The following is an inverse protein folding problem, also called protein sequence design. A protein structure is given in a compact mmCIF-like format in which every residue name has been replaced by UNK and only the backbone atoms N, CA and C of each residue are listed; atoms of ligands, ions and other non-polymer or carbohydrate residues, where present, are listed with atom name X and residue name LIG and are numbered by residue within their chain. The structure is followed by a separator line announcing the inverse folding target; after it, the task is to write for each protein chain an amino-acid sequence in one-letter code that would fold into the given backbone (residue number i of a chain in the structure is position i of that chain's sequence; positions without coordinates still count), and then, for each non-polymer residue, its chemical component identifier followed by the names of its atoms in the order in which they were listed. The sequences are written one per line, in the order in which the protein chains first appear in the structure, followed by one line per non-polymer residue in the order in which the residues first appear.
data_IF_790012507587
#
_entry.id   IF_790012507587
#
_cell.length_a   1.000
_cell.length_b   1.000
_cell.length_c   1.000
_cell.angle_alpha   90.00
_cell.angle_beta   90.00
_cell.angle_gamma   90.00
#
_symmetry.space_group_name_H-M   'P 1'
#
loop_
_entity.id
_entity.type
_entity.pdbx_description
1 polymer ?
#
# COMPACT_ATOMS: atom_id res chain seq x y z
N UNK A 1 -25.28 -12.58 18.86
CA UNK A 1 -24.54 -11.59 18.82
C UNK A 1 -22.89 -11.77 19.09
N UNK A 2 -22.67 -11.59 17.54
CA UNK A 2 -21.06 -11.36 17.83
C UNK A 2 -20.78 -10.35 17.92
N UNK A 3 -19.87 -9.29 18.59
CA UNK A 3 -19.67 -7.95 18.24
C UNK A 3 -18.25 -8.05 17.79
N UNK A 4 -19.14 -8.17 16.31
CA UNK A 4 -17.45 -7.75 15.02
C UNK A 4 -16.76 -6.46 16.21
N UNK A 5 -15.52 -6.80 16.12
CA UNK A 5 -14.77 -6.26 16.44
C UNK A 5 -14.32 -5.23 15.07
N UNK A 6 -15.29 -4.73 14.37
CA UNK A 6 -14.86 -3.59 13.43
C UNK A 6 -14.82 -2.38 14.41
N UNK A 7 -13.41 -2.83 14.55
CA UNK A 7 -12.90 -1.51 15.05
C UNK A 7 -12.42 -0.38 13.72
N UNK A 8 -13.85 0.38 13.61
CA UNK A 8 -14.08 1.46 12.68
C UNK A 8 -12.91 2.15 12.87
N UNK A 9 -11.67 1.79 12.18
CA UNK A 9 -10.55 3.17 11.76
C UNK A 9 -11.25 4.02 11.01
N UNK A 10 -11.86 4.90 11.66
CA UNK A 10 -11.66 6.49 11.02
C UNK A 10 -10.85 7.31 10.87
N UNK A 11 -9.73 6.52 10.27
CA UNK A 11 -8.26 6.93 10.68
C UNK A 11 -7.57 6.24 9.28
N UNK A 12 -7.28 6.85 8.33
CA UNK A 12 -6.94 8.61 8.32
C UNK A 12 -6.95 9.05 6.59
N UNK A 13 -7.45 10.37 7.05
CA UNK A 13 -7.71 10.87 5.37
C UNK A 13 -5.65 11.12 5.66
N UNK A 14 -5.25 10.17 5.40
CA UNK A 14 -3.67 10.02 4.86
C UNK A 14 -3.17 10.21 3.45
N UNK A 15 -2.27 10.89 3.54
CA UNK A 15 -2.21 10.60 1.93
C UNK A 15 -1.94 8.97 1.17
N UNK A 16 -1.87 8.77 0.03
CA UNK A 16 -1.56 7.49 -0.42
C UNK A 16 -0.68 6.67 -0.24
N UNK A 17 1.09 6.89 0.13
CA UNK A 17 1.89 6.88 0.70
C UNK A 17 1.96 6.60 1.95
N UNK A 18 1.04 6.72 3.20
CA UNK A 18 0.70 6.48 4.20
C UNK A 18 0.14 5.26 4.67
N UNK A 19 -0.75 5.74 3.84
CA UNK A 19 -1.61 3.90 3.77
C UNK A 19 -1.20 3.27 3.32
N UNK A 20 -0.24 2.81 2.34
CA UNK A 20 0.46 1.83 1.49
C UNK A 20 1.66 1.71 2.86
N UNK A 21 1.99 2.71 3.60
CA UNK A 21 2.73 1.95 5.06
C UNK A 21 2.44 1.31 6.38
N UNK A 22 1.25 1.20 6.32
CA UNK A 22 0.23 1.30 7.16
C UNK A 22 -0.44 -0.56 6.56
N UNK A 23 -0.26 -0.40 5.44
CA UNK A 23 -0.17 -2.20 4.72
C UNK A 23 0.63 -2.63 5.10
N UNK A 24 2.11 -1.98 4.69
CA UNK A 24 3.34 -2.98 4.98
C UNK A 24 3.24 -3.28 6.29
N UNK A 25 2.49 -2.27 7.09
CA UNK A 25 3.45 -2.92 8.62
C UNK A 25 2.19 -3.91 9.07
N UNK A 26 0.63 -3.48 8.61
CA UNK A 26 0.15 -4.97 9.10
C UNK A 26 0.40 -6.40 8.51
N UNK A 27 0.43 -6.69 7.31
CA UNK A 27 0.81 -7.57 6.89
C UNK A 27 2.54 -8.15 7.28
N UNK A 28 3.47 -7.51 8.03
CA UNK A 28 4.59 -7.76 8.55
C UNK A 28 5.63 -7.72 7.43
N UNK A 29 5.17 -7.01 6.05
CA UNK A 29 5.97 -6.47 5.05
C UNK A 29 7.18 -5.79 4.81
N UNK A 30 8.16 -6.34 4.71
CA UNK A 30 9.56 -4.98 4.16
C UNK A 30 8.74 -4.35 2.87
N UNK A 31 9.68 -3.48 2.49
CA UNK A 31 9.61 -2.45 1.32
C UNK A 31 10.49 -3.78 0.30
N UNK A 32 11.52 -4.38 0.90
CA UNK A 32 11.90 -5.71 -0.13
C UNK A 32 11.30 -6.48 -0.99
N UNK A 33 9.98 -7.23 0.24
CA UNK A 33 9.56 -8.26 0.03
C UNK A 33 8.14 -7.74 -1.34
N UNK A 34 7.73 -6.53 -0.76
CA UNK A 34 7.06 -5.79 -2.17
C UNK A 34 7.67 -5.48 -2.95
N UNK A 35 8.60 -4.54 -3.24
CA UNK A 35 9.42 -4.97 -4.67
C UNK A 35 9.60 -6.09 -5.38
N UNK A 36 10.29 -7.18 -4.58
CA UNK A 36 9.70 -8.77 -5.09
C UNK A 36 8.36 -8.95 -5.47
N UNK A 37 7.71 -8.87 -5.04
CA UNK A 37 6.27 -8.89 -5.32
C UNK A 37 5.82 -8.52 -6.56
N UNK A 38 6.18 -7.05 -6.57
CA UNK A 38 5.95 -6.56 -7.28
C UNK A 38 6.66 -6.58 -9.28
N UNK A 39 7.88 -6.93 -9.18
CA UNK A 39 8.60 -7.60 -9.96
C UNK A 39 7.50 -9.06 -10.44
N UNK A 40 7.38 -9.86 -9.52
CA UNK A 40 7.19 -11.23 -9.93
C UNK A 40 5.51 -10.49 -10.41
N UNK A 41 5.00 -9.38 -10.63
CA UNK A 41 3.86 -9.17 -10.56
C UNK A 41 3.70 -7.93 -12.25
N UNK A 42 4.52 -7.65 -12.67
CA UNK A 42 4.85 -6.60 -13.70
C UNK A 42 6.28 -7.38 -14.76
N UNK A 43 6.09 -6.83 -16.03
CA UNK A 43 7.35 -6.70 -16.60
C UNK A 43 8.21 -4.75 -16.54
N UNK A 44 7.39 -4.06 -15.19
CA UNK A 44 8.30 -2.98 -14.92
C UNK A 44 9.14 -3.50 -13.67
N UNK A 45 10.63 -3.08 -13.65
CA UNK A 45 11.37 -2.76 -12.48
C UNK A 45 11.07 -2.04 -11.46
N UNK A 46 10.73 -3.02 -10.35
CA UNK A 46 10.58 -1.95 -9.17
C UNK A 46 12.25 -2.41 -8.13
N UNK A 47 12.50 -1.34 -7.54
CA UNK A 47 13.34 -1.51 -6.25
C UNK A 47 13.57 -0.99 -4.83
N UNK A 48 13.59 -1.67 -3.76
CA UNK A 48 13.20 -1.59 -2.62
C UNK A 48 13.68 0.44 -2.04
N UNK A 49 14.64 0.54 -3.03
CA UNK A 49 15.27 1.79 -2.57
C UNK A 49 14.07 2.81 -3.45
N UNK A 50 13.86 2.61 -4.79
CA UNK A 50 12.99 3.63 -5.68
C UNK A 50 11.73 3.47 -4.78
N UNK A 51 11.00 2.78 -4.08
CA UNK A 51 10.17 2.80 -3.19
C UNK A 51 10.09 3.50 -2.18
N UNK A 52 11.38 2.88 -1.45
CA UNK A 52 11.39 3.69 -0.26
C UNK A 52 11.18 5.51 -0.70
N UNK A 53 12.25 5.83 -1.51
CA UNK A 53 11.99 7.18 -1.85
C UNK A 53 10.79 7.82 -2.43
N UNK A 54 10.33 7.45 -2.93
CA UNK A 54 9.01 7.96 -3.21
C UNK A 54 7.81 7.84 -1.94
N UNK A 55 8.08 6.74 -0.86
CA UNK A 55 7.02 6.74 0.13
C UNK A 55 7.98 7.96 1.14
N UNK A 56 8.89 8.24 0.79
CA UNK A 56 9.39 9.24 2.19
C UNK A 56 9.46 10.53 1.84
N UNK A 57 9.51 10.85 0.13
CA UNK A 57 9.17 12.03 -0.14
C UNK A 57 8.01 12.84 -0.77
N UNK A 58 6.75 11.85 -0.83
CA UNK A 58 5.69 12.17 -0.65
C UNK A 58 5.29 12.02 -2.43
N UNK A 59 6.31 11.40 -3.14
CA UNK A 59 5.76 11.41 -4.51
C UNK A 59 5.39 10.67 -5.39
N UNK A 60 5.08 9.35 -4.57
CA UNK A 60 4.49 7.96 -5.20
C UNK A 60 3.04 8.53 -5.82
N UNK A 61 3.08 8.07 -7.27
CA UNK A 61 1.64 8.34 -7.96
C UNK A 61 0.89 7.60 -7.79
N UNK A 62 -0.23 8.08 -8.13
CA UNK A 62 -1.43 6.74 -7.95
C UNK A 62 -1.72 5.71 -8.60
N UNK A 63 -1.33 5.53 -9.56
CA UNK A 63 -1.52 4.71 -10.67
C UNK A 63 -0.43 3.78 -9.69
N UNK A 64 0.63 4.26 -9.43
CA UNK A 64 1.62 3.17 -9.36
C UNK A 64 1.38 2.75 -7.73
N UNK A 65 1.06 3.33 -6.61
CA UNK A 65 0.32 2.79 -5.18
C UNK A 65 -1.00 1.77 -5.31
N UNK A 66 -1.64 2.16 -6.54
CA UNK A 66 -2.72 1.24 -6.96
C UNK A 66 -2.47 -0.30 -7.07
N UNK A 67 -1.62 -0.44 -8.39
CA UNK A 67 -0.65 -1.27 -8.51
C UNK A 67 -0.18 -1.93 -7.46
N UNK A 68 0.96 -1.59 -6.39
CA UNK A 68 1.66 -1.75 -5.24
C UNK A 68 0.07 -2.12 -4.42
N UNK A 69 -0.53 -1.97 -4.15
CA UNK A 69 -1.69 -2.26 -3.18
C UNK A 69 -2.23 -3.32 -3.85
N UNK A 70 -2.76 -3.54 -5.03
CA UNK A 70 -2.63 -4.71 -5.53
C UNK A 70 -1.89 -5.76 -5.56
N UNK A 71 -0.52 -5.32 -5.56
CA UNK A 71 0.44 -6.79 -5.57
C UNK A 71 0.00 -7.35 -3.95
N UNK A 72 -0.44 -6.54 -3.15
CA UNK A 72 -0.39 -6.75 -1.50
C UNK A 72 -1.70 -7.38 -1.19
N UNK A 73 -2.74 -7.67 -2.28
CA UNK A 73 -3.67 -8.12 -2.13
C UNK A 73 -4.86 -7.28 -2.06
N UNK A 74 -4.71 -5.78 -1.80
CA UNK A 74 -5.45 -4.60 -1.33
C UNK A 74 -6.13 -3.65 -2.92
N UNK A 75 -7.61 -3.65 -2.77
CA UNK A 75 -8.28 -2.49 -3.34
C UNK A 75 -8.32 -1.52 -2.94
N UNK A 76 -7.68 -0.53 -4.09
CA UNK A 76 -8.05 1.14 -4.19
C UNK A 76 -9.27 1.66 -4.25
N UNK A 77 -9.85 1.82 -3.57
CA UNK A 77 -11.50 2.21 -3.76
C UNK A 77 -11.77 3.68 -3.28
N UNK A 78 -12.55 4.63 -4.46
CA UNK A 78 -13.46 5.72 -3.79
C UNK A 78 -14.26 5.50 -3.50
N UNK A 79 -15.00 5.42 -2.39
CA UNK A 79 -16.20 5.42 -1.62
C UNK A 79 -16.83 6.90 -1.17
N UNK A 80 -17.54 6.82 -1.85
CA UNK A 80 -18.42 8.12 -2.41
C UNK A 80 -19.10 8.12 -0.25
N UNK A 81 -19.39 9.26 0.38
CA UNK A 81 -19.97 9.64 1.43
C UNK A 81 -21.70 9.83 0.65
#
# INVERSE_FOLDING_TARGET
MSKNNVLIWNLLIMSINEDLRVILLKECLTIKALAEKANKSSNRRYTADGISQKLNKGTMKYNEAQFLADVLGYKLEFVKK
#
